data_IF_572435589407
#
_entry.id   IF_572435589407
#
_cell.length_a   1.000
_cell.length_b   1.000
_cell.length_c   1.000
_cell.angle_alpha   90.00
_cell.angle_beta   90.00
_cell.angle_gamma   90.00
#
_symmetry.space_group_name_H-M   'P 1'
#
loop_
_entity.id
_entity.type
_entity.pdbx_description
1 polymer ?
#
# COMPACT_ATOMS: atom_id res chain seq x y z
N UNK A 1 20.99 4.69 -12.07
CA UNK A 1 19.87 4.03 -12.42
C UNK A 1 19.71 4.36 -13.42
N UNK A 2 19.46 3.60 -15.06
CA UNK A 2 19.01 3.61 -16.43
C UNK A 2 17.55 4.09 -16.09
N UNK A 3 17.45 5.61 -16.73
CA UNK A 3 16.29 6.22 -17.46
C UNK A 3 14.78 5.16 -17.62
N UNK A 4 15.33 4.19 -18.29
CA UNK A 4 14.81 3.56 -19.11
C UNK A 4 13.70 2.74 -17.96
N UNK A 5 14.56 2.10 -16.85
CA UNK A 5 14.12 1.47 -15.60
C UNK A 5 12.78 2.02 -15.49
N UNK A 6 13.05 3.30 -14.59
CA UNK A 6 12.52 4.33 -13.72
C UNK A 6 10.93 4.99 -14.52
N UNK A 7 11.32 5.09 -15.84
CA UNK A 7 10.26 5.34 -16.78
C UNK A 7 8.82 4.00 -16.91
N UNK A 8 9.64 3.01 -16.81
CA UNK A 8 8.97 1.62 -16.26
C UNK A 8 7.63 1.28 -15.64
N UNK A 9 8.53 1.72 -14.66
CA UNK A 9 7.50 1.80 -12.90
C UNK A 9 6.90 2.88 -13.07
N UNK A 10 7.80 3.97 -13.66
CA UNK A 10 6.51 5.10 -13.49
C UNK A 10 5.55 4.98 -14.09
N UNK A 11 5.46 4.10 -15.79
CA UNK A 11 4.25 3.93 -16.70
C UNK A 11 3.49 2.54 -15.36
N UNK A 12 4.22 1.62 -14.80
CA UNK A 12 2.87 0.41 -14.37
C UNK A 12 2.27 1.32 -13.05
N UNK A 13 2.94 2.23 -12.45
CA UNK A 13 2.03 2.51 -11.35
C UNK A 13 0.88 3.28 -11.74
N UNK A 14 0.83 3.94 -13.27
CA UNK A 14 -0.10 4.81 -13.95
C UNK A 14 -1.36 3.80 -14.19
N UNK A 15 -0.92 2.57 -14.75
CA UNK A 15 -1.51 2.30 -15.34
C UNK A 15 -2.02 1.07 -13.76
N UNK A 16 -1.45 0.52 -12.61
CA UNK A 16 -2.64 -0.10 -11.34
C UNK A 16 -3.37 1.12 -10.96
N UNK A 17 -3.02 2.56 -11.18
CA UNK A 17 -3.71 3.46 -10.40
C UNK A 17 -4.95 3.93 -11.51
N UNK A 18 -4.89 3.57 -12.10
CA UNK A 18 -6.24 3.74 -13.44
C UNK A 18 -6.81 2.59 -13.42
N UNK A 19 -6.67 1.18 -12.89
CA UNK A 19 -7.03 0.21 -13.08
C UNK A 19 -8.17 -0.04 -11.54
N UNK A 20 -6.82 0.53 -10.26
CA UNK A 20 -7.78 0.46 -9.39
C UNK A 20 -9.20 1.75 -9.09
N UNK A 21 -8.55 2.85 -9.67
CA UNK A 21 -9.84 3.84 -10.33
C UNK A 21 -10.78 3.50 -10.33
N UNK A 22 -10.52 3.01 -11.84
CA UNK A 22 -11.98 2.77 -12.63
C UNK A 22 -12.69 1.39 -11.79
N UNK A 23 -11.87 0.29 -11.45
CA UNK A 23 -12.75 -0.04 -10.89
C UNK A 23 -13.50 0.34 -8.69
N UNK A 24 -12.78 0.89 -8.50
CA UNK A 24 -13.02 1.65 -7.34
C UNK A 24 -14.82 2.57 -7.83
N UNK A 25 -14.48 3.40 -9.21
CA UNK A 25 -15.47 3.89 -9.62
C UNK A 25 -16.51 3.20 -10.25
N UNK A 26 -16.40 2.19 -10.91
CA UNK A 26 -17.24 1.20 -11.92
C UNK A 26 -18.11 0.16 -10.97
N UNK A 27 -17.51 -0.74 -9.66
CA UNK A 27 -17.74 -1.89 -8.81
C UNK A 27 -17.13 -1.48 -7.50
N UNK A 28 -17.78 -0.81 -6.96
CA UNK A 28 -17.78 -0.64 -5.43
C UNK A 28 -17.56 -1.96 -5.03
N UNK A 29 -18.07 -3.03 -4.85
CA UNK A 29 -18.41 -4.17 -4.61
C UNK A 29 -16.77 -4.40 -4.50
N UNK A 30 -15.79 -4.51 -5.52
CA UNK A 30 -14.80 -4.92 -6.01
C UNK A 30 -13.63 -4.17 -5.54
N UNK A 31 -14.00 -3.26 -4.19
CA UNK A 31 -13.41 -2.66 -3.00
C UNK A 31 -11.61 -2.93 -2.63
N UNK A 32 -12.04 -4.79 -2.61
CA UNK A 32 -10.49 -5.52 -2.02
C UNK A 32 -9.71 -5.79 -3.07
N UNK A 33 -10.28 -6.20 -4.57
CA UNK A 33 -9.68 -5.74 -5.80
C UNK A 33 -8.44 -4.13 -6.23
N UNK A 34 -9.04 -2.86 -6.08
CA UNK A 34 -8.84 -1.87 -5.84
C UNK A 34 -7.75 -1.67 -4.42
N UNK A 35 -7.66 -2.02 -3.50
CA UNK A 35 -6.71 -2.46 -2.11
C UNK A 35 -5.31 -3.18 -2.30
N UNK A 36 -5.49 -4.23 -3.27
CA UNK A 36 -4.84 -4.99 -3.70
C UNK A 36 -3.83 -4.05 -4.55
N UNK A 37 -4.29 -3.24 -5.50
CA UNK A 37 -3.58 -2.71 -6.52
C UNK A 37 -3.14 -1.66 -5.50
N UNK A 38 -3.23 -0.70 -4.53
CA UNK A 38 -3.17 0.51 -3.79
C UNK A 38 -1.96 -0.57 -3.10
N UNK A 39 -2.05 -1.57 -2.72
CA UNK A 39 -0.71 -2.35 -2.03
C UNK A 39 0.44 -2.56 -3.00
N UNK A 40 -0.20 -2.66 -4.45
CA UNK A 40 0.90 -3.17 -4.98
C UNK A 40 1.72 -1.75 -5.66
N UNK A 41 1.13 -0.94 -5.66
CA UNK A 41 1.70 0.45 -5.73
C UNK A 41 2.58 0.59 -4.35
N UNK A 42 1.70 0.66 -3.60
CA UNK A 42 2.88 0.84 -2.65
C UNK A 42 4.65 0.09 -2.49
N UNK A 43 4.45 -1.22 -2.65
CA UNK A 43 5.41 -2.52 -3.14
C UNK A 43 6.44 -1.21 -4.30
N UNK A 44 5.96 -1.49 -5.38
CA UNK A 44 6.04 -0.55 -6.69
C UNK A 44 7.39 0.47 -6.16
N UNK A 45 6.98 1.83 -5.31
CA UNK A 45 6.94 2.84 -4.82
C UNK A 45 7.86 2.55 -3.86
N UNK A 46 8.08 1.44 -2.94
CA UNK A 46 9.24 1.14 -1.54
C UNK A 46 10.38 0.53 -2.38
N UNK A 47 10.14 -0.24 -3.52
CA UNK A 47 11.01 -1.17 -4.05
C UNK A 47 11.93 -0.62 -5.63
N UNK A 48 11.18 -0.13 -6.07
CA UNK A 48 11.17 0.78 -7.35
C UNK A 48 11.93 1.86 -7.45
N UNK A 49 11.02 2.87 -6.43
CA UNK A 49 11.14 4.25 -6.32
C UNK A 49 12.05 4.66 -5.55
N UNK A 50 12.10 4.15 -3.79
CA UNK A 50 12.81 4.41 -3.65
C UNK A 50 13.48 3.56 -3.08
N UNK A 51 13.88 3.07 -3.51
CA UNK A 51 15.12 2.22 -3.95
C UNK A 51 15.52 1.48 -2.23
N UNK A 52 15.19 0.81 -1.40
CA UNK A 52 15.05 0.58 -0.12
C UNK A 52 16.28 -0.25 0.07
N UNK A 53 15.95 -1.36 -0.97
CA UNK A 53 17.48 -1.90 -1.14
C UNK A 53 18.56 -1.51 -1.28
N UNK A 54 19.06 -0.40 -1.38
CA UNK A 54 20.20 0.18 -1.75
C UNK A 54 21.08 1.09 -0.99
N UNK A 55 19.33 2.09 0.19
CA UNK A 55 19.96 2.45 1.58
C UNK A 55 20.65 1.42 3.07
N UNK A 56 20.99 2.44 3.86
CA UNK A 56 21.88 2.19 4.70
C UNK A 56 20.76 1.25 5.99
N UNK A 57 20.88 0.17 6.22
CA UNK A 57 20.47 -1.03 6.94
C UNK A 57 19.71 -0.54 8.16
N UNK A 58 19.88 0.83 8.87
CA UNK A 58 19.19 1.79 9.68
C UNK A 58 18.13 1.95 9.32
N UNK A 59 17.84 2.78 7.92
CA UNK A 59 16.48 3.24 7.29
C UNK A 59 15.50 1.93 6.82
N UNK A 60 15.93 0.76 6.15
CA UNK A 60 14.92 -0.61 6.28
C UNK A 60 14.77 -0.95 7.98
N UNK A 61 15.56 -0.61 8.44
CA UNK A 61 14.66 -0.60 10.15
C UNK A 61 13.84 0.24 10.66
N UNK A 62 13.85 1.28 10.47
CA UNK A 62 13.23 2.35 10.51
C UNK A 62 11.46 2.10 9.77
N UNK A 63 11.86 1.46 8.28
CA UNK A 63 10.93 1.93 7.52
C UNK A 63 10.03 -0.12 8.03
N UNK A 64 10.55 -0.95 8.32
CA UNK A 64 9.79 -1.96 8.92
C UNK A 64 9.67 -1.57 10.63
N UNK A 65 10.02 -0.86 11.12
CA UNK A 65 9.48 -0.37 12.35
C UNK A 65 8.19 0.36 11.98
N UNK A 66 7.88 1.60 11.14
CA UNK A 66 7.21 1.94 11.13
C UNK A 66 5.73 1.30 9.98
N UNK A 67 6.37 0.14 9.62
CA UNK A 67 5.13 -0.66 8.45
C UNK A 67 4.78 -1.50 9.86
N UNK A 68 5.21 -1.94 10.82
CA UNK A 68 5.15 -2.77 11.87
C UNK A 68 3.91 -2.08 13.07
N UNK A 69 4.25 -0.73 13.01
CA UNK A 69 3.34 -0.11 13.91
C UNK A 69 2.14 0.31 13.11
N UNK A 70 2.59 0.47 11.79
CA UNK A 70 0.90 0.65 11.39
C UNK A 70 -0.04 -0.36 11.13
N UNK A 71 0.29 -1.37 11.20
CA UNK A 71 -0.45 -2.82 10.81
C UNK A 71 -1.28 -2.83 12.44
N UNK A 72 -0.42 -2.36 12.88
CA UNK A 72 -0.50 -2.78 15.08
C UNK A 72 -1.77 -2.02 15.48
N UNK A 73 -1.45 -0.33 14.82
CA UNK A 73 -2.90 0.56 14.79
C UNK A 73 -3.89 0.34 14.24
N UNK A 74 -3.84 -0.19 12.91
CA UNK A 74 -4.79 -0.55 11.98
C UNK A 74 -5.59 -1.53 12.52
N UNK A 75 -5.16 -2.65 13.19
CA UNK A 75 -5.72 -3.53 13.95
C UNK A 75 -6.46 -3.60 14.88
N UNK A 76 -5.35 -2.38 15.69
CA UNK A 76 -6.82 -2.02 17.02
C UNK A 76 -7.44 -1.29 16.78
N UNK A 77 -7.49 -0.28 15.62
CA UNK A 77 -8.47 0.58 15.31
C UNK A 77 -9.92 -0.56 14.80
N UNK A 78 -9.54 -1.68 13.56
CA UNK A 78 -10.47 -2.35 13.59
C UNK A 78 -11.22 -3.45 14.36
N UNK A 79 -10.26 -4.03 15.54
CA UNK A 79 -10.66 -4.38 16.97
C UNK A 79 -11.66 -3.38 17.64
N UNK A 80 -11.19 -1.76 18.24
CA UNK A 80 -12.05 -1.29 18.21
C UNK A 80 -13.20 -0.92 17.88
N UNK A 81 -13.42 -0.73 16.61
CA UNK A 81 -14.77 -0.72 15.66
C UNK A 81 -15.72 -1.95 15.80
N UNK A 82 -14.85 -3.27 15.74
CA UNK A 82 -15.70 -4.17 15.97
C UNK A 82 -16.12 -4.62 17.12
N UNK A 83 -15.46 -4.47 18.61
CA UNK A 83 -15.76 -4.47 19.93
C UNK A 83 -16.80 -3.51 20.31
N UNK A 84 -16.81 -2.51 19.59
CA UNK A 84 -17.89 -0.99 19.65
C UNK A 84 -18.93 -1.66 18.86
N UNK A 85 -19.13 -2.20 17.98
CA UNK A 85 -20.44 -2.40 16.86
C UNK A 85 -20.97 -3.69 17.77
N UNK A 86 -20.11 -4.39 18.53
CA UNK A 86 -20.87 -5.64 19.35
C UNK A 86 -21.48 -5.34 20.87
N UNK A 87 -21.26 -4.29 20.94
CA UNK A 87 -21.53 -3.69 22.38
C UNK A 87 -23.33 -3.17 22.02
N UNK A 88 -23.44 -2.42 20.67
CA UNK A 88 -24.86 -2.27 20.63
C UNK A 88 -25.75 -2.49 20.43
N UNK A 89 -25.86 -4.08 20.33
CA UNK A 89 -27.08 -5.47 20.63
C UNK A 89 -27.25 -5.46 22.16
#
# INVERSE_FOLDING_TARGET
MRTGKLVLIYASLLVLLAIGATIAIRYPQWAYVALACAAGQAALVLFGLAQLGTHSPLVRFFALGAGFWLVLMFTLSLSDLLTRSGAAV
#
